data_IF_582212764175
#
_entry.id   IF_582212764175
#
_cell.length_a   1.000
_cell.length_b   1.000
_cell.length_c   1.000
_cell.angle_alpha   90.00
_cell.angle_beta   90.00
_cell.angle_gamma   90.00
#
_symmetry.space_group_name_H-M   'P 1'
#
loop_
_entity.id
_entity.type
_entity.pdbx_description
1 polymer ?
#
# COMPACT_ATOMS: atom_id res chain seq x y z
N UNK A 1 4.77 10.11 -19.97
CA UNK A 1 3.75 9.08 -19.45
C UNK A 1 4.62 7.96 -19.16
N UNK A 2 5.26 7.80 -17.77
CA UNK A 2 5.58 6.01 -17.89
C UNK A 2 4.68 5.01 -17.40
N UNK A 3 5.06 4.08 -18.28
CA UNK A 3 4.41 2.76 -18.35
C UNK A 3 3.79 2.56 -16.79
N UNK A 4 2.57 2.05 -16.70
CA UNK A 4 2.02 1.86 -15.17
C UNK A 4 2.25 0.15 -15.02
N UNK A 5 3.09 -0.61 -14.13
CA UNK A 5 3.28 -1.78 -13.99
C UNK A 5 3.42 -2.04 -12.71
N UNK A 6 2.82 -3.07 -12.48
CA UNK A 6 1.58 -3.45 -11.40
C UNK A 6 2.39 -5.19 -11.19
N UNK A 7 2.34 -5.51 -9.72
CA UNK A 7 2.60 -6.58 -9.20
C UNK A 7 1.41 -7.19 -8.46
N UNK A 8 0.88 -8.31 -8.19
CA UNK A 8 0.16 -8.83 -7.28
C UNK A 8 1.36 -9.71 -6.45
N UNK A 9 1.37 -10.12 -5.20
CA UNK A 9 1.88 -10.91 -4.89
C UNK A 9 0.85 -11.72 -3.56
N UNK A 10 0.74 -12.86 -4.10
CA UNK A 10 -0.24 -13.76 -3.52
C UNK A 10 -0.09 -14.46 -2.44
N UNK A 11 -1.29 -14.54 -1.72
CA UNK A 11 -0.68 -15.57 0.21
C UNK A 11 -0.53 -16.54 0.14
N UNK A 12 -0.66 -17.21 -1.09
CA UNK A 12 0.42 -18.56 -0.77
C UNK A 12 1.95 -19.29 -1.24
N UNK A 13 2.16 -17.82 -1.61
CA UNK A 13 3.64 -18.09 -2.06
C UNK A 13 4.50 -17.73 -1.16
N UNK A 14 4.87 -19.19 -0.33
CA UNK A 14 5.51 -19.60 0.63
C UNK A 14 6.90 -19.01 0.84
N UNK A 15 7.72 -18.83 -0.02
CA UNK A 15 8.62 -18.58 -0.39
C UNK A 15 8.83 -17.74 -0.91
N UNK A 16 10.17 -16.71 -1.26
CA UNK A 16 10.30 -15.92 -1.91
C UNK A 16 10.63 -16.34 -3.22
N UNK A 17 9.69 -15.69 -3.99
CA UNK A 17 9.61 -16.26 -5.44
C UNK A 17 10.93 -16.09 -6.24
N UNK A 18 12.03 -16.79 -6.07
CA UNK A 18 13.19 -16.87 -6.99
C UNK A 18 12.47 -15.46 -8.60
N UNK A 19 12.16 -16.26 -9.05
CA UNK A 19 11.32 -15.08 -10.63
C UNK A 19 10.90 -13.58 -9.83
N UNK A 20 10.29 -13.56 -8.92
CA UNK A 20 10.28 -12.22 -8.50
C UNK A 20 11.26 -11.61 -8.11
N UNK A 21 12.55 -11.99 -7.31
CA UNK A 21 13.48 -11.25 -6.93
C UNK A 21 14.72 -11.36 -8.63
N UNK A 22 14.77 -12.34 -9.48
CA UNK A 22 15.35 -12.11 -10.68
C UNK A 22 14.41 -11.02 -11.35
N UNK A 23 13.57 -10.69 -11.17
CA UNK A 23 12.85 -9.77 -12.08
C UNK A 23 13.13 -8.12 -12.04
N UNK A 24 12.77 -8.31 -10.21
CA UNK A 24 13.40 -6.54 -9.92
C UNK A 24 14.67 -6.34 -9.71
N UNK A 25 15.90 -7.82 -9.56
CA UNK A 25 17.01 -7.27 -9.99
C UNK A 25 17.85 -6.98 -11.56
N UNK A 26 16.67 -7.70 -12.57
CA UNK A 26 16.93 -7.33 -13.95
C UNK A 26 16.24 -6.20 -14.63
N UNK A 27 15.00 -5.31 -13.09
CA UNK A 27 14.86 -4.51 -13.68
C UNK A 27 14.38 -3.47 -13.00
N UNK A 28 15.72 -3.09 -12.24
CA UNK A 28 15.28 -2.10 -10.93
C UNK A 28 14.28 -0.60 -11.37
N UNK A 29 13.66 0.10 -10.51
CA UNK A 29 12.55 0.58 -10.71
C UNK A 29 11.49 0.57 -11.81
N UNK A 30 11.21 -0.64 -12.46
CA UNK A 30 10.24 -0.78 -13.18
C UNK A 30 8.77 -0.89 -12.44
N UNK A 31 8.51 -1.32 -11.20
CA UNK A 31 7.53 -1.20 -10.61
C UNK A 31 6.90 0.13 -10.17
N UNK A 32 5.85 0.64 -10.20
CA UNK A 32 5.22 1.34 -9.52
C UNK A 32 3.75 1.10 -9.07
N UNK A 33 3.73 -0.14 -8.89
CA UNK A 33 2.73 -0.57 -7.51
C UNK A 33 2.51 -1.96 -7.08
N UNK A 34 2.87 -2.30 -6.02
CA UNK A 34 2.94 -3.07 -5.41
C UNK A 34 1.70 -3.67 -4.80
N UNK A 35 1.40 -4.25 -4.70
CA UNK A 35 0.05 -5.58 -3.78
C UNK A 35 0.64 -6.83 -3.23
N UNK A 36 0.40 -6.84 -1.64
CA UNK A 36 0.40 -7.93 -1.15
C UNK A 36 -1.41 -8.10 -0.69
N UNK A 37 -1.83 -9.61 -0.82
CA UNK A 37 -2.93 -10.20 -0.78
C UNK A 37 -2.89 -10.41 0.79
N UNK A 38 -2.07 -10.67 1.37
CA UNK A 38 -1.74 -10.74 2.69
C UNK A 38 -0.46 -9.88 3.38
N UNK A 39 -1.14 -9.05 4.29
CA UNK A 39 -0.72 -8.03 4.98
C UNK A 39 0.90 -7.68 5.26
N UNK A 40 1.05 -8.61 6.70
CA UNK A 40 2.24 -8.57 7.16
C UNK A 40 3.92 -8.79 6.31
N UNK A 41 3.84 -9.46 5.30
CA UNK A 41 4.84 -9.46 4.18
C UNK A 41 5.52 -7.94 3.87
N UNK A 42 4.43 -6.90 3.93
CA UNK A 42 5.36 -5.95 3.23
C UNK A 42 6.30 -5.18 4.20
N UNK A 43 6.36 -5.72 6.00
CA UNK A 43 7.67 -5.54 6.76
C UNK A 43 8.44 -6.38 6.18
N UNK A 44 8.51 -7.79 5.72
CA UNK A 44 9.29 -8.35 5.38
C UNK A 44 9.98 -8.20 4.27
N UNK A 45 9.18 -7.64 2.91
CA UNK A 45 9.81 -7.22 0.69
C UNK A 45 10.14 -6.20 1.36
N UNK A 46 9.75 -4.86 1.44
CA UNK A 46 9.77 -4.27 1.25
C UNK A 46 11.29 -3.67 1.66
N UNK A 47 11.73 -3.96 2.88
CA UNK A 47 13.30 -3.48 3.21
C UNK A 47 14.36 -4.24 1.79
N UNK A 48 14.09 -5.33 1.88
CA UNK A 48 14.50 -6.21 1.06
C UNK A 48 15.07 -5.48 -0.36
N UNK A 49 13.93 -5.25 -1.00
CA UNK A 49 13.58 -4.97 -2.10
C UNK A 49 13.90 -2.99 -2.13
N UNK A 50 14.24 -2.55 -1.26
CA UNK A 50 13.90 -0.79 -1.51
C UNK A 50 14.78 -0.64 -2.41
N UNK A 51 15.95 -0.53 -2.61
CA UNK A 51 16.62 -0.44 -3.97
C UNK A 51 16.36 -0.32 -4.96
N UNK A 52 15.62 -1.48 -5.43
CA UNK A 52 15.00 -1.91 -6.32
C UNK A 52 13.49 -1.22 -6.91
N UNK A 53 12.84 -0.53 -5.92
CA UNK A 53 11.66 -0.10 -5.58
C UNK A 53 11.50 1.31 -5.45
N UNK A 54 12.36 1.73 -6.29
CA UNK A 54 12.71 3.25 -6.41
C UNK A 54 11.73 4.75 -6.85
N UNK A 55 10.86 3.16 -7.97
CA UNK A 55 9.91 4.64 -8.77
C UNK A 55 8.73 4.10 -8.01
N UNK A 56 8.20 2.72 -6.96
CA UNK A 56 6.63 2.39 -6.17
C UNK A 56 5.95 4.16 -5.73
N UNK A 57 5.01 3.61 -6.48
CA UNK A 57 3.95 4.93 -6.50
C UNK A 57 2.69 4.52 -5.30
N UNK A 58 2.48 3.04 -5.67
CA UNK A 58 1.55 2.70 -4.73
C UNK A 58 1.93 1.14 -3.90
N UNK A 59 1.57 0.93 -2.75
CA UNK A 59 1.51 -0.06 -2.20
C UNK A 59 0.63 -0.55 -1.32
N UNK A 60 -0.55 -1.59 -1.37
CA UNK A 60 -1.09 -2.51 -0.60
C UNK A 60 -1.24 -3.92 -0.11
N UNK A 61 -1.77 -4.65 0.31
CA UNK A 61 -2.71 -4.22 0.36
C UNK A 61 -2.74 -3.93 2.58
N UNK A 62 -2.94 -3.03 2.63
CA UNK A 62 -2.33 -3.04 4.63
C UNK A 62 -3.38 -3.41 5.36
N UNK A 63 -3.15 -4.41 6.83
CA UNK A 63 -4.64 -4.73 7.22
C UNK A 63 -5.01 -3.59 7.83
N UNK A 64 -6.33 -4.31 8.93
CA UNK A 64 -7.26 -3.21 9.77
C UNK A 64 -6.33 -3.04 11.36
N UNK A 65 -5.58 -2.01 11.81
CA UNK A 65 -4.69 -2.10 12.63
C UNK A 65 -5.17 -1.91 13.82
N UNK A 66 -6.60 -2.00 14.42
CA UNK A 66 -7.14 -1.84 15.77
C UNK A 66 -7.90 -3.04 16.19
N UNK A 67 -7.60 -4.27 15.62
CA UNK A 67 -8.11 -5.49 15.83
C UNK A 67 -6.62 -6.03 16.97
N UNK A 68 -7.02 -6.64 18.11
CA UNK A 68 -5.93 -6.78 19.18
C UNK A 68 -5.16 -7.68 18.97
N UNK A 69 -5.43 -8.55 17.36
CA UNK A 69 -4.72 -9.65 17.21
C UNK A 69 -4.12 -9.83 16.29
N UNK A 70 -3.46 -7.97 15.42
CA UNK A 70 -2.80 -7.20 14.06
C UNK A 70 -1.53 -8.19 14.75
N UNK A 71 -0.54 -8.93 13.65
CA UNK A 71 0.27 -9.27 14.09
C UNK A 71 1.87 -8.70 14.18
N UNK A 72 1.35 -7.38 13.08
CA UNK A 72 2.09 -6.58 13.26
C UNK A 72 1.32 -5.06 13.42
N UNK A 73 2.46 -4.54 14.20
CA UNK A 73 1.84 -3.05 14.88
C UNK A 73 1.95 -1.98 13.37
N UNK A 74 1.05 -0.90 13.19
CA UNK A 74 0.56 -0.31 12.25
C UNK A 74 2.28 0.96 11.73
N UNK A 75 3.07 1.27 13.14
CA UNK A 75 4.41 1.57 13.18
C UNK A 75 5.08 1.06 11.99
N UNK A 76 5.38 -0.52 12.06
CA UNK A 76 6.40 -1.09 11.47
C UNK A 76 6.02 -1.04 10.46
N UNK A 77 5.11 -0.70 9.63
CA UNK A 77 4.36 -0.69 8.09
C UNK A 77 5.10 0.54 8.07
N UNK A 78 4.53 1.97 8.54
CA UNK A 78 5.04 3.30 8.22
C UNK A 78 6.73 3.46 8.03
N UNK A 79 7.40 2.62 9.19
CA UNK A 79 8.76 2.60 8.96
C UNK A 79 9.54 1.53 7.69
N UNK A 80 8.59 0.72 7.71
CA UNK A 80 9.08 0.17 6.23
C UNK A 80 8.93 0.92 4.74
N UNK A 81 7.87 1.30 5.10
CA UNK A 81 7.04 2.33 3.32
C UNK A 81 7.70 3.63 3.47
N UNK A 82 8.12 3.96 4.66
CA UNK A 82 8.79 5.83 4.78
C UNK A 82 10.38 5.56 3.86
N UNK A 83 10.91 4.13 3.64
CA UNK A 83 12.05 4.30 2.83
C UNK A 83 11.65 4.27 0.76
N UNK A 84 10.53 4.49 0.84
CA UNK A 84 9.98 4.57 -0.55
C UNK A 84 9.87 5.88 -0.74
N UNK A 85 10.60 6.46 -1.54
CA UNK A 85 10.56 7.84 -1.62
C UNK A 85 9.74 8.05 -2.83
N UNK A 86 9.33 7.38 -3.90
CA UNK A 86 8.29 7.69 -4.57
C UNK A 86 6.69 7.63 -4.48
N UNK A 87 6.57 6.87 -2.82
CA UNK A 87 4.53 6.53 -2.18
C UNK A 87 4.22 7.72 -2.34
N UNK A 88 2.89 7.47 -2.81
CA UNK A 88 2.02 8.56 -3.16
C UNK A 88 0.90 8.12 -2.63
N UNK A 89 0.40 6.82 -2.52
CA UNK A 89 -0.71 6.28 -2.30
C UNK A 89 -0.59 4.67 -1.90
N UNK A 90 -1.79 4.45 -0.93
CA UNK A 90 -2.11 3.38 0.00
C UNK A 90 -3.11 2.75 -0.30
N UNK A 91 -3.27 1.34 -0.11
CA UNK A 91 -4.39 0.66 -0.60
C UNK A 91 -4.41 -0.45 0.96
N UNK A 92 -5.69 -0.62 1.94
CA UNK A 92 -5.85 -0.90 2.73
C UNK A 92 -7.25 -1.60 2.78
N UNK A 93 -7.50 -2.34 3.93
CA UNK A 93 -9.04 -2.93 4.33
C UNK A 93 -9.13 -2.71 5.50
N UNK A 94 -10.90 -2.38 5.18
CA UNK A 94 -11.52 -1.93 6.39
C UNK A 94 -12.14 -3.02 7.23
N UNK A 95 -11.99 -2.82 8.46
CA UNK A 95 -12.61 -4.10 9.30
C UNK A 95 -13.28 -3.03 10.33
N UNK A 96 -12.94 -3.41 11.60
CA UNK A 96 -13.93 -3.30 12.92
C UNK A 96 -12.92 -1.64 13.01
N UNK A 97 -11.70 -1.09 12.66
CA UNK A 97 -11.20 -0.07 12.92
C UNK A 97 -11.15 1.04 12.80
N UNK A 98 -12.13 0.99 11.03
CA UNK A 98 -11.80 2.19 10.42
C UNK A 98 -10.88 3.47 10.20
N UNK A 99 -10.26 3.38 9.18
CA UNK A 99 -9.03 4.62 8.72
C UNK A 99 -10.23 5.92 8.75
N UNK A 100 -9.55 6.36 10.01
CA UNK A 100 -10.50 7.60 10.66
C UNK A 100 -9.24 8.61 10.48
N UNK A 101 -9.60 9.71 10.57
CA UNK A 101 -8.72 11.27 10.65
C UNK A 101 -7.31 10.83 11.88
N UNK A 102 -7.70 10.75 12.98
CA UNK A 102 -6.46 10.29 13.48
C UNK A 102 -5.10 9.15 12.92
N UNK A 103 -5.83 7.95 12.51
CA UNK A 103 -5.14 6.91 11.66
C UNK A 103 -4.27 7.50 10.29
N UNK A 104 -4.96 8.47 9.65
CA UNK A 104 -4.49 9.32 8.77
C UNK A 104 -3.52 10.22 8.97
N UNK A 105 -3.66 11.26 10.15
CA UNK A 105 -2.27 11.86 10.59
C UNK A 105 -1.64 11.32 11.10
N UNK A 106 -1.47 10.18 11.52
CA UNK A 106 -0.23 9.44 11.99
C UNK A 106 0.32 8.49 10.80
N UNK A 107 -0.05 8.14 9.39
CA UNK A 107 0.17 7.90 8.25
C UNK A 107 0.92 8.91 7.77
N UNK A 108 0.24 10.03 7.24
CA UNK A 108 0.54 11.24 6.76
C UNK A 108 2.22 11.87 7.63
N UNK A 109 2.64 11.65 8.35
CA UNK A 109 3.35 11.97 9.80
C UNK A 109 4.90 11.49 9.35
N UNK A 110 4.55 10.14 8.87
CA UNK A 110 5.11 9.01 8.74
C UNK A 110 5.32 8.63 7.29
N UNK A 111 4.54 8.95 6.11
CA UNK A 111 5.05 8.76 5.29
C UNK A 111 4.52 10.68 4.60
N UNK A 112 5.50 11.42 4.06
CA UNK A 112 5.06 12.98 3.54
C UNK A 112 4.86 13.14 2.16
N UNK A 113 4.75 12.00 1.79
CA UNK A 113 4.52 12.53 0.09
C UNK A 113 2.98 11.95 -0.18
N UNK A 114 2.91 11.26 1.01
CA UNK A 114 1.30 10.22 0.82
C UNK A 114 0.31 11.61 0.43
N UNK A 115 -0.51 10.50 -0.64
CA UNK A 115 -1.58 11.49 -1.34
C UNK A 115 -2.88 10.95 -1.12
N UNK A 116 -2.79 9.96 -0.86
CA UNK A 116 -4.24 8.93 -1.33
C UNK A 116 -4.23 7.72 -0.32
N UNK A 117 -5.31 7.21 0.39
CA UNK A 117 -5.59 6.63 1.18
C UNK A 117 -6.79 5.29 0.78
N UNK A 118 -6.83 4.54 -0.26
CA UNK A 118 -7.75 3.75 -0.52
C UNK A 118 -8.37 2.77 0.55
N UNK A 119 -9.47 2.47 0.87
CA UNK A 119 -9.93 1.58 2.22
C UNK A 119 -11.05 0.55 0.94
N UNK A 120 -11.38 0.10 1.34
CA UNK A 120 -12.37 -1.27 0.68
C UNK A 120 -12.85 -2.45 1.57
N UNK A 121 -13.56 -3.68 1.07
CA UNK A 121 -14.14 -4.31 1.55
C UNK A 121 -15.31 -4.09 2.78
N UNK A 122 -15.06 -3.78 4.11
CA UNK A 122 -16.46 -3.80 4.84
C UNK A 122 -17.20 -2.30 4.68
N UNK A 123 -16.22 -1.95 4.49
CA UNK A 123 -16.48 -0.09 3.90
C UNK A 123 -15.66 0.39 2.83
N UNK A 124 -16.18 0.87 1.39
CA UNK A 124 -15.64 1.37 0.40
C UNK A 124 -15.44 2.90 0.61
N UNK A 125 -14.20 3.55 0.81
CA UNK A 125 -13.88 4.75 0.57
C UNK A 125 -12.35 5.53 0.44
N UNK A 126 -12.07 6.50 0.57
CA UNK A 126 -10.86 7.60 -0.53
C UNK A 126 -10.50 8.46 0.60
N UNK A 127 -9.44 8.34 1.31
CA UNK A 127 -8.95 9.41 2.20
C UNK A 127 -8.42 10.28 0.82
N UNK A 128 -8.04 11.61 0.54
CA UNK A 128 -7.33 12.46 -0.49
C UNK A 128 -6.83 13.52 0.22
N UNK A 129 -5.52 14.35 0.16
CA UNK A 129 -4.97 15.14 0.39
C UNK A 129 -5.45 16.04 -0.42
N UNK A 130 -6.33 17.12 -0.46
CA UNK A 130 -6.21 17.98 -1.10
C UNK A 130 -5.98 19.32 -0.46
N UNK A 131 -5.31 20.10 -1.10
CA UNK A 131 -5.02 21.75 -1.20
C UNK A 131 -4.04 21.65 0.30
N UNK A 132 -3.64 20.31 1.02
CA UNK A 132 -3.24 20.44 2.29
C UNK A 132 -3.65 19.42 3.26
N UNK A 133 -5.05 19.39 2.85
CA UNK A 133 -6.44 18.97 3.80
C UNK A 133 -6.88 17.30 2.93
N UNK A 134 -6.62 16.64 4.04
CA UNK A 134 -7.43 15.04 3.83
C UNK A 134 -9.02 15.46 4.02
N UNK A 135 -9.28 14.89 2.69
CA UNK A 135 -10.88 14.68 3.25
C UNK A 135 -11.45 13.51 2.85
N UNK A 136 -12.21 12.62 3.00
CA UNK A 136 -12.75 11.45 2.85
C UNK A 136 -14.22 11.46 1.95
N UNK A 137 -14.28 10.27 1.00
CA UNK A 137 -14.95 10.04 -0.29
C UNK A 137 -15.59 8.68 -0.10
N UNK A 138 -16.86 8.70 0.05
CA UNK A 138 -17.41 7.37 0.05
C UNK A 138 -17.27 6.91 -1.59
N UNK A 139 -17.48 5.62 -1.81
CA UNK A 139 -17.59 5.26 -3.01
C UNK A 139 -18.22 3.44 -2.70
N UNK A 140 -19.04 3.45 -3.82
CA UNK A 140 -19.85 2.51 -4.37
C UNK A 140 -19.15 0.70 -3.50
N UNK A 141 -18.25 0.74 -4.26
CA UNK A 141 -17.44 -0.48 -4.28
C UNK A 141 -16.36 -0.21 -4.60
N UNK A 142 -15.08 -1.06 -4.41
CA UNK A 142 -14.05 -1.47 -5.51
C UNK A 142 -13.38 -2.47 -4.65
N UNK A 143 -12.12 -3.37 -5.16
CA UNK A 143 -11.39 -4.36 -4.83
C UNK A 143 -9.91 -3.84 -5.32
N UNK A 144 -9.24 -4.51 -4.39
CA UNK A 144 -7.48 -4.35 -5.10
C UNK A 144 -7.59 -4.84 -6.41
N UNK A 145 -7.96 -5.35 -7.08
CA UNK A 145 -8.07 -5.52 -9.06
C UNK A 145 -8.05 -4.37 -9.42
N UNK A 146 -9.59 -3.43 -8.69
CA UNK A 146 -9.95 -1.94 -9.42
C UNK A 146 -8.62 -0.81 -8.96
N UNK A 147 -8.11 -1.26 -8.18
CA UNK A 147 -6.91 -0.40 -8.16
C UNK A 147 -5.52 -0.85 -8.88
N UNK A 148 -5.69 -2.38 -9.10
CA UNK A 148 -4.54 -3.15 -9.91
C UNK A 148 -4.79 -2.43 -11.30
N UNK A 149 -6.33 -2.24 -12.01
CA UNK A 149 -6.98 -1.85 -12.80
C UNK A 149 -6.56 0.05 -13.56
N UNK A 150 -6.11 0.62 -12.45
CA UNK A 150 -6.20 2.06 -11.81
C UNK A 150 -7.31 2.70 -12.26
N UNK A 151 -8.70 2.31 -11.72
CA UNK A 151 -10.01 2.45 -11.78
C UNK A 151 -10.09 3.81 -11.03
N UNK A 152 -9.22 4.02 -9.72
CA UNK A 152 -9.09 4.48 -8.63
C UNK A 152 -7.76 5.88 -9.17
N UNK A 153 -7.11 5.84 -9.94
CA UNK A 153 -5.98 6.76 -10.50
C UNK A 153 -6.68 8.19 -11.18
#
# INVERSE_FOLDING_TARGET
MHPIRRLLVDAKTSQYDSLFTRALEGSPGVLTHLIFQYSPRITEIVPQFSSYLGRLQHVGTLPDFKAPNTAVPLQSYLDTLASLPCLVSLDAVSGKTRWDHDTIALVNKSLRNLQRVMVHRAQCYVWELQRGIWKKRNVASFSTWDIIRGACN
#
